data_IF_885814952461
#
_entry.id   IF_885814952461
#
_cell.length_a   1.000
_cell.length_b   1.000
_cell.length_c   1.000
_cell.angle_alpha   90.00
_cell.angle_beta   90.00
_cell.angle_gamma   90.00
#
_symmetry.space_group_name_H-M   'P 1'
#
loop_
_entity.id
_entity.type
_entity.pdbx_description
1 polymer ?
#
# COMPACT_ATOMS: atom_id res chain seq x y z
N UNK A 1 -5.77 5.53 -22.23
CA UNK A 1 -5.23 6.59 -22.99
C UNK A 1 -6.20 8.17 -22.23
N UNK A 2 -6.21 8.70 -21.52
CA UNK A 2 -6.75 9.89 -21.08
C UNK A 2 -7.16 10.84 -22.35
N UNK A 3 -8.62 11.33 -22.47
CA UNK A 3 -9.21 12.14 -23.27
C UNK A 3 -8.88 13.65 -22.72
N UNK A 4 -8.18 14.55 -23.88
CA UNK A 4 -7.99 15.76 -22.91
C UNK A 4 -9.45 16.43 -22.39
N UNK A 5 -9.72 16.97 -21.40
CA UNK A 5 -10.80 17.23 -20.74
C UNK A 5 -11.49 16.53 -20.00
N UNK A 6 -10.91 15.11 -19.90
CA UNK A 6 -11.39 14.34 -18.74
C UNK A 6 -11.30 14.46 -17.48
N UNK A 7 -12.80 15.00 -16.70
CA UNK A 7 -12.70 14.83 -15.10
C UNK A 7 -12.95 14.35 -14.40
N UNK A 8 -12.52 13.66 -13.06
CA UNK A 8 -13.11 12.77 -11.92
C UNK A 8 -13.48 13.30 -10.78
N UNK A 9 -14.12 13.12 -10.01
CA UNK A 9 -13.97 13.11 -8.37
C UNK A 9 -13.22 12.51 -7.66
N UNK A 10 -12.46 14.04 -6.35
CA UNK A 10 -11.65 13.70 -5.52
C UNK A 10 -12.32 14.02 -4.35
N UNK A 11 -13.01 13.06 -3.41
CA UNK A 11 -13.49 13.91 -2.58
C UNK A 11 -14.82 14.45 -2.72
N UNK A 12 -14.83 15.91 -2.39
CA UNK A 12 -15.92 17.03 -2.72
C UNK A 12 -15.28 17.85 -3.79
N UNK A 13 -14.45 17.59 -5.16
CA UNK A 13 -14.15 18.30 -5.81
C UNK A 13 -14.25 17.42 -7.44
N UNK A 14 -14.37 18.11 -8.53
CA UNK A 14 -13.68 17.63 -9.62
C UNK A 14 -12.11 17.81 -10.10
N UNK A 15 -11.27 16.56 -10.38
CA UNK A 15 -10.10 16.98 -11.05
C UNK A 15 -9.97 16.25 -12.02
N UNK A 16 -8.74 16.66 -13.16
CA UNK A 16 -8.48 16.23 -14.16
C UNK A 16 -8.20 14.73 -14.28
N UNK A 17 -8.33 13.97 -14.66
CA UNK A 17 -8.42 12.03 -14.50
C UNK A 17 -7.00 12.11 -14.15
N UNK A 18 -5.94 12.41 -14.37
CA UNK A 18 -3.95 12.04 -14.45
C UNK A 18 -4.16 12.39 -13.45
N UNK A 19 -4.69 13.50 -12.48
CA UNK A 19 -3.88 13.91 -11.22
C UNK A 19 -5.00 13.32 -10.35
N UNK A 20 -5.90 12.55 -10.42
CA UNK A 20 -6.47 11.61 -9.46
C UNK A 20 -5.69 10.67 -8.35
N UNK A 21 -4.52 10.14 -9.41
CA UNK A 21 -4.08 8.82 -8.71
C UNK A 21 -2.89 9.79 -7.86
N UNK A 22 -2.40 10.63 -8.27
CA UNK A 22 -1.19 11.65 -7.47
C UNK A 22 -1.93 12.25 -6.18
N UNK A 23 -3.11 12.57 -6.06
CA UNK A 23 -3.78 13.19 -5.26
C UNK A 23 -4.13 12.02 -4.16
N UNK A 24 -4.53 11.14 -4.58
CA UNK A 24 -5.14 9.57 -3.75
C UNK A 24 -3.48 9.46 -3.11
N UNK A 25 -2.86 9.29 -3.92
CA UNK A 25 -1.38 8.86 -3.03
C UNK A 25 -0.59 9.42 -2.09
N UNK A 26 -1.02 11.00 -2.16
CA UNK A 26 -0.74 11.85 -1.62
C UNK A 26 -1.66 12.15 0.02
N UNK A 27 -2.79 11.38 -0.48
CA UNK A 27 -3.49 11.40 1.03
C UNK A 27 -3.19 10.31 1.96
N UNK A 28 -2.79 8.46 1.20
CA UNK A 28 -2.40 8.01 1.93
C UNK A 28 -1.27 8.06 2.64
N UNK A 29 -0.16 8.77 1.60
CA UNK A 29 1.68 8.91 2.11
C UNK A 29 0.88 10.10 3.17
N UNK A 30 -0.15 10.85 3.53
CA UNK A 30 -0.35 11.81 4.55
C UNK A 30 -0.63 11.09 6.16
N UNK A 31 -1.28 10.04 6.06
CA UNK A 31 -1.97 9.22 6.92
C UNK A 31 -0.99 8.11 7.45
N UNK A 32 -0.16 7.62 6.28
CA UNK A 32 1.11 6.08 6.57
C UNK A 32 1.42 5.74 8.27
N UNK A 33 2.23 7.59 8.38
CA UNK A 33 2.94 7.38 9.53
C UNK A 33 2.31 7.45 11.00
N UNK A 34 0.99 7.75 11.04
CA UNK A 34 0.00 7.69 12.05
C UNK A 34 -0.42 5.86 12.34
N UNK A 35 -0.31 5.53 11.33
CA UNK A 35 -0.94 4.33 11.34
C UNK A 35 0.13 3.29 11.57
N UNK A 36 1.17 3.28 11.46
CA UNK A 36 2.24 2.96 11.75
C UNK A 36 2.98 3.14 12.75
N UNK A 37 2.61 4.24 13.49
CA UNK A 37 2.89 4.65 14.88
C UNK A 37 1.98 4.04 15.93
N UNK A 38 0.88 4.13 15.65
CA UNK A 38 -0.27 3.01 16.29
C UNK A 38 -0.21 1.45 15.94
N UNK A 39 0.36 1.43 15.38
CA UNK A 39 0.54 0.13 14.99
C UNK A 39 1.74 -0.37 15.95
N UNK A 40 2.72 -0.03 15.76
CA UNK A 40 3.80 -0.30 16.69
C UNK A 40 3.46 -0.14 18.21
N UNK A 41 2.94 0.79 18.42
CA UNK A 41 2.41 1.06 20.01
C UNK A 41 1.30 -0.14 20.62
N UNK A 42 -0.03 -0.03 19.83
CA UNK A 42 -0.57 -1.05 19.68
C UNK A 42 -0.51 -2.38 20.06
N UNK A 43 0.34 -2.92 19.04
CA UNK A 43 1.28 -4.29 18.55
C UNK A 43 1.96 -4.48 19.86
N UNK A 44 2.78 -3.46 20.29
CA UNK A 44 3.96 -3.66 20.38
C UNK A 44 5.44 -3.96 19.69
N UNK A 45 5.40 -3.71 18.89
CA UNK A 45 6.04 -4.02 17.84
C UNK A 45 5.46 -5.65 17.44
N UNK A 46 4.99 -6.10 17.59
CA UNK A 46 4.80 -7.79 17.95
C UNK A 46 4.19 -7.94 15.93
N UNK A 47 3.55 -7.20 15.41
CA UNK A 47 2.86 -6.97 13.88
C UNK A 47 3.92 -7.29 13.27
N UNK A 48 5.44 -6.85 13.26
CA UNK A 48 6.33 -7.30 12.50
C UNK A 48 6.98 -9.08 12.97
N UNK A 49 6.90 -9.50 14.03
CA UNK A 49 6.80 -10.81 14.14
C UNK A 49 6.08 -11.59 13.54
N UNK A 50 4.72 -11.22 13.63
CA UNK A 50 4.03 -11.98 12.84
C UNK A 50 3.64 -11.79 11.34
N UNK A 51 4.28 -11.00 10.48
CA UNK A 51 4.69 -10.50 9.28
C UNK A 51 5.71 -12.03 8.73
N UNK A 52 7.05 -11.68 9.73
CA UNK A 52 7.77 -12.82 9.24
C UNK A 52 7.26 -13.98 9.65
N UNK A 53 6.75 -14.80 10.90
CA UNK A 53 5.83 -15.94 10.64
C UNK A 53 4.91 -15.88 9.53
N UNK A 54 4.23 -15.21 8.87
CA UNK A 54 3.19 -15.48 7.88
C UNK A 54 4.29 -15.80 6.67
N UNK A 55 5.51 -14.86 6.59
CA UNK A 55 5.94 -15.22 5.12
C UNK A 55 6.93 -16.37 5.43
N UNK A 56 7.46 -17.14 6.70
CA UNK A 56 8.22 -18.08 6.41
C UNK A 56 6.95 -19.07 6.38
N UNK A 57 5.95 -19.30 6.55
CA UNK A 57 5.11 -20.11 6.41
C UNK A 57 4.35 -20.15 5.11
N UNK A 58 4.82 -19.21 4.45
CA UNK A 58 4.48 -19.27 2.79
C UNK A 58 5.41 -19.91 2.24
N UNK A 59 6.74 -20.35 2.79
CA UNK A 59 7.85 -21.10 2.69
C UNK A 59 8.17 -20.74 0.62
N UNK A 60 8.57 -19.47 0.63
CA UNK A 60 8.49 -19.35 -1.37
C UNK A 60 9.81 -20.19 -1.30
N UNK A 61 9.76 -20.89 -2.78
CA UNK A 61 11.01 -21.40 -3.04
C UNK A 61 12.00 -20.44 -2.90
N UNK A 62 13.40 -21.47 -2.44
CA UNK A 62 14.31 -20.88 -2.48
C UNK A 62 15.31 -21.34 -3.41
N UNK A 63 14.86 -21.81 -4.44
CA UNK A 63 15.88 -22.41 -5.32
C UNK A 63 15.93 -21.55 -6.54
N UNK A 64 16.86 -21.33 -7.84
CA UNK A 64 16.81 -20.23 -8.62
C UNK A 64 15.76 -20.29 -9.61
N UNK A 65 14.50 -21.65 -9.55
CA UNK A 65 13.61 -21.34 -10.30
C UNK A 65 12.65 -20.03 -10.07
N UNK A 66 12.15 -19.63 -11.15
CA UNK A 66 11.31 -18.37 -11.18
C UNK A 66 10.41 -18.17 -10.12
N UNK A 67 10.22 -17.45 -9.66
CA UNK A 67 8.99 -17.53 -8.33
C UNK A 67 8.54 -16.18 -8.34
N UNK A 68 6.84 -15.76 -9.27
CA UNK A 68 6.34 -14.51 -8.87
C UNK A 68 5.41 -14.71 -7.68
N UNK A 69 5.84 -13.42 -6.52
CA UNK A 69 4.78 -13.13 -5.56
C UNK A 69 4.23 -11.87 -5.86
N UNK A 70 2.84 -11.87 -5.62
CA UNK A 70 1.91 -10.41 -5.69
C UNK A 70 1.64 -10.34 -4.21
N UNK A 71 1.74 -9.12 -3.55
CA UNK A 71 1.17 -8.46 -2.48
C UNK A 71 0.25 -7.98 -2.91
N UNK A 72 -1.37 -8.07 -1.98
CA UNK A 72 -2.18 -6.89 -2.67
C UNK A 72 -1.94 -6.51 -1.26
N UNK A 73 -2.93 -4.96 -1.28
CA UNK A 73 -2.90 -4.22 0.01
C UNK A 73 -1.00 -4.13 1.14
N UNK A 74 -0.05 -4.39 0.42
CA UNK A 74 0.98 -4.29 1.13
C UNK A 74 1.36 -2.96 1.70
N UNK A 75 0.55 -1.95 1.56
CA UNK A 75 0.53 -0.87 2.41
C UNK A 75 2.17 0.17 2.16
N UNK A 76 2.26 0.18 3.51
CA UNK A 76 4.15 0.64 4.20
C UNK A 76 5.51 -0.22 3.91
N UNK A 77 4.81 -1.74 3.67
CA UNK A 77 5.50 -2.73 3.86
C UNK A 77 5.26 -3.34 5.29
#
# INVERSE_FOLDING_TARGET
MDRPGETTHFGFRDVPLGDKQTLVNSVFHSVAPRYDLMNDLMSAGLHRVWKNIMINALNPPKSDTPFALLDVAGGTG
#
